data_IF_730309852178
#
_entry.id   IF_730309852178
#
_cell.length_a   1.000
_cell.length_b   1.000
_cell.length_c   1.000
_cell.angle_alpha   90.00
_cell.angle_beta   90.00
_cell.angle_gamma   90.00
#
_symmetry.space_group_name_H-M   'P 1'
#
loop_
_entity.id
_entity.type
_entity.pdbx_description
1 polymer ?
#
# COMPACT_ATOMS: atom_id res chain seq x y z
N UNK A 1 -5.05 -11.55 -7.77
CA UNK A 1 -3.73 -11.81 -7.19
C UNK A 1 -3.28 -9.81 -6.85
N UNK A 2 -3.19 -9.35 -7.78
CA UNK A 2 -2.29 -7.78 -7.91
C UNK A 2 -3.99 -6.37 -7.76
N UNK A 3 -4.64 -6.63 -8.34
CA UNK A 3 -5.92 -5.58 -7.36
C UNK A 3 -6.12 -6.14 -5.94
N UNK A 4 -6.18 -7.45 -5.53
CA UNK A 4 -5.94 -7.68 -4.31
C UNK A 4 -4.69 -7.17 -3.26
N UNK A 5 -3.68 -7.30 -4.15
CA UNK A 5 -2.28 -6.32 -3.37
C UNK A 5 -2.99 -5.00 -2.86
N UNK A 6 -3.14 -4.58 -3.99
CA UNK A 6 -3.72 -2.74 -4.41
C UNK A 6 -4.53 -2.81 -3.27
N UNK A 7 -5.87 -3.42 -2.73
CA UNK A 7 -6.72 -3.14 -2.11
C UNK A 7 -6.44 -3.51 -0.31
N UNK A 8 -5.53 -4.75 -0.27
CA UNK A 8 -5.01 -4.61 1.53
C UNK A 8 -3.47 -3.28 1.37
N UNK A 9 -2.84 -2.59 0.17
CA UNK A 9 -2.37 -1.88 0.60
C UNK A 9 -2.59 -0.92 1.16
N UNK A 10 -4.28 -0.32 0.60
CA UNK A 10 -5.05 0.61 0.91
C UNK A 10 -5.79 0.31 2.22
N UNK A 11 -6.38 -0.44 3.04
CA UNK A 11 -6.67 -1.13 4.00
C UNK A 11 -5.02 -0.66 5.12
N UNK A 12 -4.28 -1.35 4.88
CA UNK A 12 -2.72 -0.85 5.92
C UNK A 12 -2.65 0.46 5.60
N UNK A 13 -2.60 1.25 5.03
CA UNK A 13 -2.65 2.67 4.87
C UNK A 13 -3.36 3.20 5.74
N UNK A 14 -5.07 2.83 5.64
CA UNK A 14 -6.08 3.45 6.48
C UNK A 14 -5.65 2.68 7.87
N UNK A 15 -6.00 1.61 8.02
CA UNK A 15 -5.53 1.64 9.51
C UNK A 15 -4.34 2.07 10.07
N UNK A 16 -3.26 2.29 9.62
CA UNK A 16 -2.19 3.21 9.93
C UNK A 16 -2.79 4.63 10.25
N UNK A 17 -3.44 5.40 9.02
CA UNK A 17 -3.62 6.43 9.77
C UNK A 17 -4.70 6.82 10.66
N UNK A 18 -5.46 5.64 10.75
CA UNK A 18 -6.78 5.77 11.64
C UNK A 18 -6.03 5.72 13.41
N UNK A 19 -5.11 5.03 13.53
CA UNK A 19 -4.44 4.40 14.69
C UNK A 19 -3.68 5.55 15.14
N UNK A 20 -2.62 6.59 14.06
CA UNK A 20 -2.28 7.72 14.16
C UNK A 20 -3.43 8.90 14.52
N UNK A 21 -4.44 9.07 14.49
CA UNK A 21 -5.13 9.83 14.71
C UNK A 21 -6.15 9.50 16.34
N UNK A 22 -6.00 8.72 16.57
CA UNK A 22 -6.69 8.51 17.44
C UNK A 22 -5.72 7.22 18.47
N UNK A 23 -4.41 7.86 18.70
CA UNK A 23 -3.62 6.78 19.80
C UNK A 23 -3.94 6.09 20.73
N UNK A 24 -4.48 4.81 21.03
CA UNK A 24 -5.31 3.65 21.69
C UNK A 24 -4.16 4.11 23.18
N UNK A 25 -2.52 3.90 22.43
CA UNK A 25 -1.55 3.38 23.09
C UNK A 25 -0.75 4.55 22.80
N UNK A 26 -0.30 5.36 23.59
CA UNK A 26 1.13 6.71 23.58
C UNK A 26 2.70 6.20 23.26
N UNK A 27 2.60 5.01 23.33
CA UNK A 27 3.74 4.24 23.22
C UNK A 27 5.17 4.93 21.71
N UNK A 28 6.48 4.71 21.91
CA UNK A 28 7.38 5.43 20.82
C UNK A 28 7.20 3.89 19.82
N UNK A 29 7.00 2.65 20.64
CA UNK A 29 7.11 1.27 19.96
C UNK A 29 5.65 1.36 19.17
N UNK A 30 4.54 1.99 19.07
CA UNK A 30 3.49 2.18 18.86
C UNK A 30 3.36 3.00 17.68
N UNK A 31 4.17 4.09 17.46
CA UNK A 31 4.23 5.37 16.57
C UNK A 31 5.18 4.37 15.61
N UNK A 32 6.47 3.71 15.59
CA UNK A 32 7.41 3.55 14.79
C UNK A 32 6.49 2.03 13.82
N UNK A 33 5.50 1.02 14.46
CA UNK A 33 4.89 0.26 13.96
C UNK A 33 4.01 0.24 13.37
N UNK A 34 3.35 2.05 13.37
CA UNK A 34 2.38 2.38 12.48
C UNK A 34 2.70 3.18 11.77
N UNK A 35 3.85 3.92 11.58
CA UNK A 35 4.78 4.39 10.37
C UNK A 35 5.25 3.04 9.27
N UNK A 36 5.40 2.03 9.96
CA UNK A 36 6.01 0.69 9.19
C UNK A 36 4.38 -0.15 8.58
N UNK A 37 3.88 0.10 9.10
CA UNK A 37 2.23 -0.43 8.19
C UNK A 37 2.37 0.85 7.40
N UNK A 38 2.14 2.10 7.69
CA UNK A 38 2.01 3.02 6.33
C UNK A 38 3.12 2.50 4.97
N UNK A 39 4.72 2.43 5.79
CA UNK A 39 5.26 2.46 4.89
C UNK A 39 5.40 0.73 3.87
N UNK A 40 4.91 0.02 4.89
CA UNK A 40 4.43 -1.21 4.07
C UNK A 40 3.30 -1.40 2.95
N UNK A 41 2.21 -0.47 3.55
CA UNK A 41 1.09 -0.24 2.39
C UNK A 41 1.36 0.42 1.36
N UNK A 42 2.21 1.24 1.61
CA UNK A 42 2.62 2.32 0.77
C UNK A 42 3.30 1.10 -0.72
N UNK A 43 4.48 0.39 -0.50
CA UNK A 43 4.89 -0.26 -1.42
C UNK A 43 3.96 -1.20 -1.65
N UNK A 44 3.38 -1.99 -1.36
CA UNK A 44 1.99 -2.47 -1.85
C UNK A 44 1.20 -1.74 -3.31
N UNK A 45 1.02 -0.77 -2.70
CA UNK A 45 0.90 0.38 -3.54
C UNK A 45 1.36 0.36 -4.76
N UNK A 46 2.69 0.64 -4.77
CA UNK A 46 3.75 0.78 -5.80
C UNK A 46 3.94 -0.45 -6.51
N UNK A 47 3.82 -1.65 -5.51
CA UNK A 47 3.96 -2.54 -6.91
C UNK A 47 2.66 -2.99 -7.43
N UNK A 48 1.34 -2.62 -7.03
CA UNK A 48 0.25 -2.58 -7.85
C UNK A 48 0.57 -1.69 -9.13
N UNK A 49 1.01 -0.41 -8.85
CA UNK A 49 0.79 0.49 -9.61
C UNK A 49 2.11 0.00 -10.89
N UNK A 50 3.10 -0.18 -10.36
CA UNK A 50 4.45 -0.39 -11.34
C UNK A 50 3.91 -1.80 -12.07
N UNK A 51 3.27 -2.80 -11.41
CA UNK A 51 2.40 -3.19 -12.03
C UNK A 51 1.58 -3.70 -13.25
N UNK A 52 0.76 -2.67 -12.64
CA UNK A 52 -0.28 -1.84 -14.08
C UNK A 52 0.33 -1.22 -15.82
N UNK A 53 1.60 -0.68 -15.47
CA UNK A 53 2.16 0.21 -16.07
C UNK A 53 2.74 -0.76 -17.11
N UNK A 54 3.49 -1.93 -16.38
CA UNK A 54 4.05 -3.05 -17.43
C UNK A 54 3.19 -3.98 -18.54
N UNK A 55 1.84 -4.03 -17.68
CA UNK A 55 0.70 -5.24 -18.54
C UNK A 55 0.78 -3.95 -19.46
N UNK A 56 0.09 -2.98 -18.90
CA UNK A 56 -0.53 -2.19 -20.22
C UNK A 56 0.31 -1.73 -21.39
N UNK A 57 1.69 -1.79 -21.16
CA UNK A 57 3.07 -1.35 -22.24
C UNK A 57 3.09 -2.81 -22.95
N UNK A 58 2.72 -3.74 -22.42
CA UNK A 58 2.63 -5.17 -22.95
C UNK A 58 1.71 -4.98 -23.81
N UNK A 59 0.73 -5.06 -23.84
CA UNK A 59 -0.74 -5.21 -24.37
C UNK A 59 -0.51 -4.29 -25.20
N UNK A 60 -0.34 -2.58 -24.99
CA UNK A 60 -0.14 -2.07 -26.31
C UNK A 60 0.82 -2.03 -27.50
N UNK A 61 1.74 -2.67 -26.90
CA UNK A 61 2.87 -3.76 -28.14
C UNK A 61 2.34 -4.67 -28.45
N UNK A 62 1.68 -5.24 -28.21
CA UNK A 62 1.29 -6.25 -28.71
C UNK A 62 -0.01 -6.20 -30.17
N UNK A 63 -0.71 -4.71 -30.31
CA UNK A 63 -1.76 -4.46 -31.01
C UNK A 63 -0.96 -3.78 -32.13
N UNK A 64 0.43 -3.62 -32.51
CA UNK A 64 1.00 -3.21 -33.02
C UNK A 64 1.45 -4.49 -34.44
#
# INVERSE_FOLDING_TARGET
>A
MRLLGVVVGIVFILIGFLALINPIYGGLTEVLNQIFQILLGLMFLLYGVTGYDSIYKYMNRKKR
#
